data_IF_209459205033
#
_entry.id   IF_209459205033
#
_cell.length_a   1.000
_cell.length_b   1.000
_cell.length_c   1.000
_cell.angle_alpha   90.00
_cell.angle_beta   90.00
_cell.angle_gamma   90.00
#
_symmetry.space_group_name_H-M   'P 1'
#
loop_
_entity.id
_entity.type
_entity.pdbx_description
1 polymer ?
#
# COMPACT_ATOMS: atom_id res chain seq x y z
N UNK A 1 14.43 16.71 7.54
CA UNK A 1 15.12 15.73 6.96
C UNK A 1 14.17 14.67 6.66
N UNK A 2 13.84 14.70 5.00
CA UNK A 2 13.21 13.33 4.82
C UNK A 2 14.13 11.85 4.67
N UNK A 3 13.49 11.18 5.29
CA UNK A 3 14.86 9.57 5.01
C UNK A 3 14.76 9.42 3.66
N UNK A 4 15.92 9.60 3.15
CA UNK A 4 16.03 9.19 1.92
C UNK A 4 15.75 7.63 1.84
N UNK A 5 14.74 7.23 0.63
CA UNK A 5 14.64 6.01 -0.29
C UNK A 5 12.86 6.06 0.89
N UNK A 6 12.29 6.49 1.53
CA UNK A 6 10.89 6.20 1.94
C UNK A 6 10.03 6.92 0.65
N UNK A 7 10.77 7.86 0.00
CA UNK A 7 10.12 8.42 -1.31
C UNK A 7 9.90 7.03 -2.58
N UNK A 8 10.45 6.37 -2.63
CA UNK A 8 10.90 5.47 -3.46
C UNK A 8 9.67 4.49 -2.67
N UNK A 9 9.63 3.97 -1.53
CA UNK A 9 9.02 2.84 -1.36
C UNK A 9 7.53 3.51 -1.39
N UNK A 10 7.23 4.36 -0.80
CA UNK A 10 5.61 5.41 -1.30
C UNK A 10 5.50 4.62 -2.77
N UNK A 11 6.22 4.68 -3.65
CA UNK A 11 5.98 4.65 -5.23
C UNK A 11 5.70 3.14 -5.34
N UNK A 12 6.58 2.75 -5.11
CA UNK A 12 6.40 1.10 -5.11
C UNK A 12 5.68 0.34 -4.55
N UNK A 13 4.79 0.94 -3.53
CA UNK A 13 3.58 0.34 -2.56
C UNK A 13 2.71 0.49 -3.42
N UNK A 14 2.30 1.91 -3.82
CA UNK A 14 1.39 2.51 -4.78
C UNK A 14 1.19 1.39 -5.88
N UNK A 15 2.79 1.21 -6.84
CA UNK A 15 2.27 0.51 -7.72
C UNK A 15 2.52 -1.22 -8.02
N UNK A 16 2.62 -1.33 -6.21
CA UNK A 16 2.56 -3.12 -6.67
C UNK A 16 1.61 -3.58 -5.77
N UNK A 17 1.41 -2.96 -4.74
CA UNK A 17 0.29 -3.14 -3.51
C UNK A 17 -0.94 -2.50 -3.34
N UNK A 18 -0.87 -1.10 -3.24
CA UNK A 18 -1.58 -0.32 -2.61
C UNK A 18 -2.60 0.45 -4.65
N UNK A 19 -2.64 -0.08 -5.30
CA UNK A 19 -2.81 -0.07 -6.79
C UNK A 19 -4.58 0.49 -6.86
N UNK A 20 -4.60 1.76 -7.25
CA UNK A 20 -5.96 2.06 -7.63
C UNK A 20 -6.86 1.70 -8.20
N UNK A 21 -7.04 0.95 -9.02
CA UNK A 21 -7.91 -0.27 -9.23
C UNK A 21 -7.55 -1.63 -8.62
N UNK A 22 -8.42 -1.98 -7.41
CA UNK A 22 -8.24 -3.44 -7.14
C UNK A 22 -6.86 -3.68 -6.09
N UNK A 23 -6.43 -2.84 -5.18
CA UNK A 23 -5.22 -3.04 -4.45
C UNK A 23 -5.25 -4.66 -4.02
N UNK A 24 -3.92 -5.01 -3.51
CA UNK A 24 -3.51 -6.11 -3.18
C UNK A 24 -3.62 -5.77 -1.43
N UNK A 25 -4.53 -5.76 -0.69
CA UNK A 25 -4.78 -5.78 0.76
C UNK A 25 -3.71 -6.95 1.21
N UNK A 26 -4.37 -7.97 0.76
CA UNK A 26 -3.54 -9.33 1.09
C UNK A 26 -1.75 -9.04 1.61
N UNK A 27 -0.91 -8.38 0.58
CA UNK A 27 0.04 -8.29 0.48
C UNK A 27 0.33 -6.95 1.15
N UNK A 28 -0.51 -6.25 2.05
CA UNK A 28 -0.07 -4.85 2.60
C UNK A 28 0.51 -5.27 4.14
N UNK A 29 1.00 -4.49 4.27
CA UNK A 29 2.06 -4.69 5.54
C UNK A 29 0.99 -4.22 6.83
N UNK A 30 0.33 -3.08 5.81
CA UNK A 30 0.01 -1.83 6.79
C UNK A 30 -2.03 -2.69 7.23
N UNK A 31 -2.10 -3.35 6.76
CA UNK A 31 -3.64 -3.78 6.00
C UNK A 31 -4.84 -3.35 7.43
N UNK A 32 -3.94 -4.13 8.24
CA UNK A 32 -4.82 -3.76 9.85
C UNK A 32 -5.11 -2.92 10.01
N UNK A 33 -4.01 -1.64 9.85
CA UNK A 33 -4.33 -0.02 10.43
C UNK A 33 -5.03 0.53 9.33
N UNK A 34 -5.01 0.18 8.05
CA UNK A 34 -5.53 0.77 6.97
C UNK A 34 -6.89 1.06 6.98
N UNK A 35 -7.26 2.31 6.78
CA UNK A 35 -8.83 2.82 7.45
C UNK A 35 -9.85 2.41 5.71
N UNK A 36 -9.25 1.81 4.97
CA UNK A 36 -9.93 1.59 3.55
C UNK A 36 -10.73 0.91 3.58
N UNK A 37 -12.17 1.18 2.88
CA UNK A 37 -13.25 0.07 3.65
C UNK A 37 -13.44 -1.21 2.24
N UNK A 38 -12.69 -0.97 0.97
CA UNK A 38 -12.83 -1.66 0.24
C UNK A 38 -11.71 -2.97 -0.22
N UNK A 39 -11.32 -3.27 0.66
CA UNK A 39 -10.68 -4.04 0.48
C UNK A 39 -10.67 -5.25 0.37
N UNK A 40 -9.35 -5.82 -0.30
CA UNK A 40 -9.33 -6.86 -1.09
C UNK A 40 -8.19 -7.79 -0.60
N UNK A 41 -8.99 -9.01 -0.33
CA UNK A 41 -8.33 -9.95 0.39
C UNK A 41 -7.53 -11.28 -0.38
N UNK A 42 -7.71 -11.30 -1.94
CA UNK A 42 -8.08 -12.28 -3.15
C UNK A 42 -6.20 -12.58 -3.46
#
# INVERSE_FOLDING_TARGET
VWKKGAHHWLILHGRYVCKARKPDCGSCSIAALCLFKDKVFT
#
